data_IF_761509014109
#
_entry.id   IF_761509014109
#
_cell.length_a   1.000
_cell.length_b   1.000
_cell.length_c   1.000
_cell.angle_alpha   90.00
_cell.angle_beta   90.00
_cell.angle_gamma   90.00
#
_symmetry.space_group_name_H-M   'P 1'
#
loop_
_entity.id
_entity.type
_entity.pdbx_description
1 polymer ?
#
# COMPACT_ATOMS: atom_id res chain seq x y z
N UNK A 1 -19.20 11.64 -97.02
CA UNK A 1 -19.70 10.83 -96.33
C UNK A 1 -18.89 9.80 -96.10
N UNK A 2 -18.05 9.37 -96.67
CA UNK A 2 -16.99 8.34 -96.41
C UNK A 2 -16.05 9.20 -95.17
N UNK A 3 -15.62 10.18 -95.62
CA UNK A 3 -14.74 11.04 -94.34
C UNK A 3 -15.87 11.18 -93.00
N UNK A 4 -16.68 11.05 -93.08
CA UNK A 4 -17.64 11.03 -91.63
C UNK A 4 -17.75 9.87 -91.00
N UNK A 5 -17.96 9.26 -91.96
CA UNK A 5 -17.93 7.49 -91.01
C UNK A 5 -16.85 7.06 -90.48
N UNK A 6 -15.14 7.42 -91.38
CA UNK A 6 -14.13 6.99 -90.56
C UNK A 6 -13.83 7.91 -88.97
N UNK A 7 -14.59 9.22 -88.95
CA UNK A 7 -14.13 10.04 -88.14
C UNK A 7 -14.97 9.17 -86.85
N UNK A 8 -16.40 8.73 -87.29
CA UNK A 8 -17.05 8.02 -86.35
C UNK A 8 -16.73 6.68 -85.67
N UNK A 9 -15.93 5.96 -86.52
CA UNK A 9 -15.48 5.07 -86.17
C UNK A 9 -14.46 5.19 -85.21
N UNK A 10 -13.44 5.62 -85.18
CA UNK A 10 -12.03 6.43 -84.62
C UNK A 10 -12.62 6.21 -83.71
N UNK A 11 -13.67 8.05 -83.12
CA UNK A 11 -14.22 8.42 -81.98
C UNK A 11 -14.80 7.02 -81.35
N UNK A 12 -15.21 5.89 -81.94
CA UNK A 12 -16.31 4.84 -81.24
C UNK A 12 -15.00 3.59 -80.63
N UNK A 13 -13.94 3.20 -81.33
CA UNK A 13 -12.76 2.91 -80.83
C UNK A 13 -11.99 3.67 -79.80
N UNK A 14 -11.90 4.31 -80.07
CA UNK A 14 -11.05 5.30 -79.24
C UNK A 14 -11.98 5.40 -77.39
N UNK A 15 -12.95 5.81 -77.97
CA UNK A 15 -13.80 5.43 -76.52
C UNK A 15 -13.79 3.58 -75.68
N UNK A 16 -14.08 3.19 -77.03
CA UNK A 16 -13.88 1.43 -75.84
C UNK A 16 -12.52 1.02 -75.69
N UNK A 17 -11.81 1.37 -76.60
CA UNK A 17 -10.14 1.52 -75.80
C UNK A 17 -10.05 1.78 -74.43
N UNK A 18 -10.62 3.61 -74.04
CA UNK A 18 -10.28 3.38 -73.20
C UNK A 18 -11.60 3.49 -72.04
N UNK A 19 -12.70 2.74 -72.15
CA UNK A 19 -13.32 1.87 -71.38
C UNK A 19 -12.64 0.73 -70.86
N UNK A 20 -12.18 -0.64 -71.80
CA UNK A 20 -11.50 -1.61 -71.77
C UNK A 20 -10.42 -1.19 -70.76
N UNK A 21 -9.47 -0.08 -71.14
CA UNK A 21 -8.10 0.27 -70.32
C UNK A 21 -9.07 0.46 -68.70
N UNK A 22 -9.97 1.44 -68.60
CA UNK A 22 -10.16 1.70 -67.14
C UNK A 22 -11.02 0.38 -66.82
N UNK A 23 -11.88 -0.97 -67.64
CA UNK A 23 -12.08 -1.71 -66.84
C UNK A 23 -10.81 -3.00 -66.15
N UNK A 24 -9.92 -2.96 -66.83
CA UNK A 24 -8.98 -3.25 -66.47
C UNK A 24 -8.13 -2.90 -65.41
N UNK A 25 -7.87 -1.63 -65.23
CA UNK A 25 -7.37 -1.17 -64.09
C UNK A 25 -7.76 -0.87 -63.07
N UNK A 26 -9.24 -0.98 -63.03
CA UNK A 26 -10.22 -1.32 -62.06
C UNK A 26 -9.94 -3.09 -61.32
N UNK A 27 -10.19 -3.88 -62.70
CA UNK A 27 -10.13 -4.84 -62.30
C UNK A 27 -9.09 -5.64 -61.64
N UNK A 28 -7.61 -4.77 -62.14
CA UNK A 28 -6.06 -5.06 -61.78
C UNK A 28 -6.65 -4.34 -60.11
N UNK A 29 -6.72 -3.45 -59.75
CA UNK A 29 -7.28 -2.93 -58.44
C UNK A 29 -7.96 -3.89 -57.44
N UNK A 30 -9.22 -4.27 -57.67
CA UNK A 30 -9.69 -4.99 -57.33
C UNK A 30 -9.51 -6.33 -56.70
N UNK A 31 -8.79 -6.68 -57.55
CA UNK A 31 -7.79 -8.07 -57.28
C UNK A 31 -6.97 -7.95 -56.32
N UNK A 32 -5.63 -6.77 -56.70
CA UNK A 32 -4.80 -6.56 -55.35
C UNK A 32 -5.52 -6.31 -54.42
N UNK A 33 -6.60 -5.78 -54.02
CA UNK A 33 -7.51 -5.30 -52.56
C UNK A 33 -7.91 -6.53 -51.82
N UNK A 34 -8.45 -7.98 -53.36
CA UNK A 34 -8.76 -9.07 -52.62
C UNK A 34 -7.47 -9.78 -52.23
N UNK A 35 -6.73 -9.59 -52.54
CA UNK A 35 -5.28 -10.24 -52.24
C UNK A 35 -4.52 -10.13 -50.74
N UNK A 36 -4.68 -8.98 -50.69
CA UNK A 36 -4.58 -7.95 -49.69
C UNK A 36 -5.52 -8.52 -48.64
N UNK A 37 -6.66 -8.45 -48.44
CA UNK A 37 -7.67 -9.38 -47.59
C UNK A 37 -7.54 -10.15 -47.30
N UNK A 38 -7.38 -11.47 -48.03
CA UNK A 38 -7.33 -12.78 -48.20
C UNK A 38 -5.59 -12.97 -47.40
N UNK A 39 -4.81 -12.51 -47.41
CA UNK A 39 -3.31 -12.47 -46.66
C UNK A 39 -3.83 -11.79 -44.89
N UNK A 40 -4.14 -10.86 -45.01
CA UNK A 40 -4.90 -10.38 -43.72
C UNK A 40 -6.09 -11.54 -42.83
N UNK A 41 -6.69 -11.76 -43.94
CA UNK A 41 -7.59 -13.37 -42.83
C UNK A 41 -7.30 -14.49 -42.91
N UNK A 42 -5.62 -14.96 -43.47
CA UNK A 42 -4.90 -15.99 -42.89
C UNK A 42 -3.89 -15.86 -41.84
N UNK A 43 -3.65 -14.23 -41.78
CA UNK A 43 -2.70 -13.76 -40.85
C UNK A 43 -3.60 -13.83 -39.20
N UNK A 44 -4.78 -13.04 -39.34
CA UNK A 44 -5.99 -13.33 -38.13
C UNK A 44 -6.12 -15.06 -38.25
N UNK A 45 -6.34 -15.62 -38.76
CA UNK A 45 -7.14 -16.88 -38.43
C UNK A 45 -5.66 -17.47 -37.73
N UNK A 46 -4.40 -17.49 -38.28
CA UNK A 46 -3.31 -17.55 -37.62
C UNK A 46 -2.95 -17.48 -36.25
N UNK A 47 -3.39 -15.69 -35.99
CA UNK A 47 -3.04 -15.47 -34.61
C UNK A 47 -4.25 -16.21 -33.47
N UNK A 48 -5.70 -15.96 -34.25
CA UNK A 48 -6.86 -16.76 -33.46
C UNK A 48 -6.35 -18.19 -33.32
N UNK A 49 -5.95 -19.37 -33.77
CA UNK A 49 -5.17 -20.25 -33.40
C UNK A 49 -4.42 -20.48 -32.48
N UNK A 50 -3.27 -19.43 -32.44
CA UNK A 50 -2.12 -19.72 -31.77
C UNK A 50 -3.18 -19.04 -29.84
N UNK A 51 -3.47 -18.04 -30.11
CA UNK A 51 -4.46 -17.95 -28.63
C UNK A 51 -5.47 -18.68 -28.45
N UNK A 52 -5.77 -19.52 -28.97
CA UNK A 52 -6.63 -20.44 -28.91
C UNK A 52 -5.57 -21.58 -28.07
N UNK A 53 -4.51 -22.49 -28.95
CA UNK A 53 -3.51 -23.23 -28.43
C UNK A 53 -3.10 -22.37 -26.81
N UNK A 54 -2.82 -21.25 -26.44
CA UNK A 54 -2.70 -20.50 -25.15
C UNK A 54 -3.38 -20.61 -24.37
N UNK A 55 -4.51 -20.20 -24.68
CA UNK A 55 -5.82 -20.24 -23.74
C UNK A 55 -5.91 -21.53 -23.12
N UNK A 56 -5.85 -22.82 -24.21
CA UNK A 56 -5.55 -24.15 -23.78
C UNK A 56 -4.85 -25.04 -22.57
N UNK A 57 -3.53 -24.12 -23.15
CA UNK A 57 -2.71 -24.07 -22.16
C UNK A 57 -2.27 -23.59 -20.94
N UNK A 58 -2.89 -22.27 -20.65
CA UNK A 58 -3.05 -21.93 -19.43
C UNK A 58 -4.40 -22.50 -18.37
N UNK A 59 -5.52 -22.79 -19.53
CA UNK A 59 -6.61 -23.70 -18.35
C UNK A 59 -6.43 -24.66 -18.32
N UNK A 60 -5.67 -25.88 -18.71
CA UNK A 60 -4.84 -27.22 -17.96
C UNK A 60 -3.75 -26.40 -17.27
N UNK A 61 -2.83 -25.81 -17.19
CA UNK A 61 -2.53 -24.76 -16.16
C UNK A 61 -2.66 -24.91 -14.85
N UNK A 62 -3.79 -23.84 -14.83
CA UNK A 62 -4.56 -23.44 -14.39
C UNK A 62 -5.41 -24.48 -13.04
N UNK A 63 -6.04 -25.88 -14.02
CA UNK A 63 -6.48 -26.85 -13.23
C UNK A 63 -5.86 -27.73 -12.56
N UNK A 64 -4.55 -27.81 -13.00
CA UNK A 64 -3.33 -28.37 -12.31
C UNK A 64 -2.83 -28.24 -10.62
N UNK A 65 -2.73 -26.35 -10.99
CA UNK A 65 -2.61 -25.51 -9.33
C UNK A 65 -3.47 -25.21 -8.57
N UNK A 66 -5.07 -25.58 -9.10
CA UNK A 66 -6.15 -25.55 -8.24
C UNK A 66 -6.21 -26.74 -7.77
N UNK A 67 -6.07 -27.92 -8.05
CA UNK A 67 -6.27 -29.50 -7.59
C UNK A 67 -4.69 -29.86 -6.61
N UNK A 68 -3.82 -28.75 -7.05
CA UNK A 68 -2.48 -28.84 -6.10
C UNK A 68 -2.58 -27.67 -4.63
N UNK A 69 -3.47 -26.81 -4.99
CA UNK A 69 -3.73 -25.78 -3.82
C UNK A 69 -4.65 -26.59 -3.41
N UNK A 70 -5.51 -27.64 -3.53
CA UNK A 70 -7.11 -28.51 -2.87
C UNK A 70 -6.23 -29.49 -2.04
N UNK A 71 -5.15 -30.34 -2.68
CA UNK A 71 -4.74 -31.43 -1.95
C UNK A 71 -3.77 -30.64 -0.65
N UNK A 72 -3.20 -29.33 -0.96
CA UNK A 72 -2.69 -28.98 0.29
C UNK A 72 -3.51 -28.53 1.46
N UNK A 73 -4.88 -27.97 1.14
CA UNK A 73 -5.69 -27.45 2.01
C UNK A 73 -5.86 -28.60 2.82
N UNK A 74 -6.07 -29.64 2.09
CA UNK A 74 -6.74 -31.23 2.42
C UNK A 74 -5.45 -31.33 3.64
N UNK A 75 -4.11 -31.48 3.48
CA UNK A 75 -3.03 -31.94 3.97
C UNK A 75 -3.05 -30.96 5.29
N UNK A 76 -3.21 -29.59 5.14
CA UNK A 76 -3.18 -28.25 6.52
C UNK A 76 -4.26 -29.06 7.20
N UNK A 77 -5.28 -29.40 6.69
CA UNK A 77 -6.72 -29.57 7.70
C UNK A 77 -6.61 -30.78 8.72
N UNK A 78 -6.03 -31.90 7.69
CA UNK A 78 -5.24 -33.50 8.79
C UNK A 78 -4.49 -33.20 9.51
N UNK A 79 -3.02 -32.29 9.37
CA UNK A 79 -1.85 -31.68 10.25
C UNK A 79 -3.06 -31.16 11.47
N UNK A 80 -3.55 -30.15 11.50
CA UNK A 80 -4.38 -29.49 12.35
C UNK A 80 -5.17 -30.27 13.69
N UNK A 81 -5.96 -31.22 12.83
CA UNK A 81 -6.93 -32.17 13.42
C UNK A 81 -5.80 -32.99 14.22
N UNK A 82 -4.78 -33.54 13.34
CA UNK A 82 -4.23 -34.45 14.18
C UNK A 82 -3.42 -33.47 15.46
N UNK A 83 -2.56 -32.47 15.03
CA UNK A 83 -2.16 -31.48 15.95
C UNK A 83 -3.20 -31.60 17.32
N UNK A 84 -4.49 -30.55 17.23
CA UNK A 84 -5.62 -30.80 17.86
C UNK A 84 -6.07 -31.75 19.05
N UNK A 85 -5.83 -33.08 18.21
CA UNK A 85 -6.10 -34.27 19.03
C UNK A 85 -4.68 -34.89 19.74
N UNK A 86 -3.38 -34.71 19.53
CA UNK A 86 -2.21 -35.17 20.51
C UNK A 86 -2.16 -34.23 21.58
N UNK A 87 -2.42 -32.39 21.28
CA UNK A 87 -2.99 -31.12 22.10
C UNK A 87 -4.24 -31.96 23.39
N UNK A 88 -5.24 -32.43 22.78
CA UNK A 88 -6.55 -32.97 23.76
C UNK A 88 -5.81 -34.49 24.77
N UNK A 89 -5.20 -35.15 23.85
CA UNK A 89 -4.49 -36.62 24.53
C UNK A 89 -3.55 -35.73 25.67
N UNK A 90 -2.66 -34.65 25.33
CA UNK A 90 -1.35 -34.21 26.59
C UNK A 90 -2.25 -33.70 26.97
N UNK A 91 -3.28 -32.95 27.48
CA UNK A 91 -4.07 -32.18 28.40
C UNK A 91 -4.97 -33.48 29.52
N UNK A 92 -5.61 -34.23 28.40
CA UNK A 92 -6.21 -35.36 29.67
C UNK A 92 -4.64 -36.47 29.88
N UNK A 93 -3.35 -36.11 29.76
CA UNK A 93 -2.90 -36.93 31.09
C UNK A 93 -2.20 -36.10 31.40
N UNK A 94 -2.13 -34.53 31.32
CA UNK A 94 -1.77 -34.15 32.48
C UNK A 94 -2.89 -33.90 33.56
N UNK A 95 -3.78 -33.94 32.90
CA UNK A 95 -5.16 -33.84 34.09
C UNK A 95 -5.11 -35.14 34.89
N UNK A 96 -4.67 -36.21 34.61
CA UNK A 96 -4.89 -37.57 35.60
C UNK A 96 -3.43 -37.39 36.02
N UNK A 97 -2.27 -37.34 35.63
CA UNK A 97 -1.13 -36.95 36.73
C UNK A 97 -1.50 -35.97 37.50
N UNK A 98 -1.72 -34.50 37.73
CA UNK A 98 -1.96 -33.93 39.08
C UNK A 98 -3.10 -33.49 38.92
N UNK A 99 -3.58 -34.69 40.84
CA UNK A 99 -5.10 -34.35 40.92
C UNK A 99 -5.54 -32.99 41.38
N UNK A 100 -4.68 -32.41 41.59
CA UNK A 100 -4.38 -30.74 42.41
C UNK A 100 -4.78 -29.63 41.68
N UNK A 101 -4.80 -29.86 40.68
CA UNK A 101 -5.03 -28.30 39.75
C UNK A 101 -6.25 -28.03 39.38
N UNK A 102 -6.70 -27.52 40.38
CA UNK A 102 -8.33 -26.99 40.05
C UNK A 102 -8.13 -26.09 39.10
N UNK A 103 -8.86 -26.71 37.91
CA UNK A 103 -9.23 -25.93 36.61
C UNK A 103 -9.59 -24.27 36.54
N UNK A 104 -8.81 -23.53 37.06
CA UNK A 104 -9.40 -22.35 36.38
C UNK A 104 -8.65 -22.49 34.94
N UNK A 105 -9.34 -22.79 34.37
CA UNK A 105 -9.22 -22.70 32.79
C UNK A 105 -10.32 -21.45 32.68
N UNK A 106 -10.01 -20.54 32.78
CA UNK A 106 -11.15 -19.56 32.11
C UNK A 106 -10.18 -19.34 30.30
N UNK A 107 -10.55 -20.21 29.81
CA UNK A 107 -10.17 -20.07 28.29
C UNK A 107 -10.20 -18.38 27.71
N UNK A 108 -9.50 -17.72 28.16
CA UNK A 108 -9.11 -16.52 27.18
C UNK A 108 -7.96 -16.13 27.21
N UNK A 109 -7.14 -17.10 26.37
CA UNK A 109 -5.76 -16.91 26.08
C UNK A 109 -5.28 -16.32 24.80
N UNK A 110 -6.47 -15.96 24.23
CA UNK A 110 -6.24 -15.17 23.03
C UNK A 110 -6.71 -13.72 23.01
N UNK A 111 -7.26 -13.34 23.94
CA UNK A 111 -7.19 -11.68 24.10
C UNK A 111 -6.92 -11.17 25.02
N UNK A 112 -5.74 -11.98 25.87
CA UNK A 112 -4.40 -11.16 26.50
C UNK A 112 -3.31 -10.39 26.06
N UNK A 113 -3.23 -10.44 24.79
CA UNK A 113 -1.95 -9.88 24.17
C UNK A 113 -2.29 -8.86 22.91
N UNK A 114 -3.31 -8.57 22.08
CA UNK A 114 -4.12 -7.93 21.57
C UNK A 114 -3.75 -6.87 21.19
N UNK A 115 -3.19 -5.96 22.83
CA UNK A 115 -2.90 -4.60 22.94
C UNK A 115 -1.78 -4.35 23.95
N UNK A 116 -1.26 -3.61 23.82
CA UNK A 116 -0.07 -3.39 24.30
C UNK A 116 0.47 -1.62 25.05
N UNK A 117 0.46 -1.42 25.85
CA UNK A 117 0.36 0.05 26.11
C UNK A 117 1.92 0.61 25.93
N UNK A 118 2.45 1.58 25.30
CA UNK A 118 3.69 2.59 25.39
C UNK A 118 4.50 2.54 26.75
N UNK A 119 5.93 1.94 26.40
CA UNK A 119 6.75 1.77 27.88
C UNK A 119 7.49 3.11 27.58
N UNK A 120 7.17 4.01 29.04
CA UNK A 120 7.90 5.09 29.21
C UNK A 120 9.67 4.89 29.09
N UNK A 121 9.94 6.13 28.27
CA UNK A 121 11.64 5.94 27.98
C UNK A 121 12.05 6.87 29.74
N UNK A 122 13.22 6.11 30.06
CA UNK A 122 13.76 6.57 31.10
C UNK A 122 14.27 8.04 31.04
N UNK A 123 14.73 8.75 30.14
CA UNK A 123 15.03 10.19 29.97
C UNK A 123 14.43 10.75 29.96
N UNK A 124 13.96 11.47 31.00
CA UNK A 124 12.65 12.36 31.14
C UNK A 124 13.47 13.82 31.08
N UNK A 125 13.74 14.31 29.44
CA UNK A 125 13.96 15.83 29.68
C UNK A 125 12.52 16.34 29.20
N UNK A 126 12.14 16.90 30.53
CA UNK A 126 10.58 18.51 29.75
C UNK A 126 11.53 19.33 29.13
N UNK A 127 11.54 19.58 27.73
CA UNK A 127 11.65 20.52 27.39
C UNK A 127 10.77 21.48 27.44
N UNK A 128 10.87 22.18 28.97
CA UNK A 128 9.75 23.51 29.30
C UNK A 128 9.73 24.53 28.25
N UNK A 129 8.78 24.76 27.00
CA UNK A 129 8.54 25.50 26.26
C UNK A 129 9.51 25.41 24.97
N UNK A 130 9.71 24.24 24.46
CA UNK A 130 10.12 23.27 23.21
C UNK A 130 9.08 24.13 21.62
N UNK A 131 9.88 24.40 20.91
CA UNK A 131 9.63 24.99 19.83
C UNK A 131 9.22 23.88 18.96
N UNK A 132 8.35 23.73 17.85
CA UNK A 132 8.46 23.01 16.47
C UNK A 132 10.05 22.72 15.94
N UNK A 133 10.86 23.51 16.16
CA UNK A 133 12.01 22.99 15.47
C UNK A 133 12.91 22.08 16.56
N UNK A 134 12.86 22.19 17.61
CA UNK A 134 12.92 21.05 18.95
C UNK A 134 12.41 20.07 18.89
N UNK A 135 11.17 19.66 18.34
CA UNK A 135 10.62 18.71 18.26
C UNK A 135 10.95 17.59 17.02
N UNK A 136 11.09 18.72 15.99
CA UNK A 136 11.63 18.16 14.63
C UNK A 136 12.74 17.61 14.21
N UNK A 137 13.89 18.19 15.59
CA UNK A 137 15.45 17.90 15.40
C UNK A 137 15.10 16.50 16.25
N UNK A 138 14.01 16.62 17.55
CA UNK A 138 13.99 15.22 18.48
C UNK A 138 13.93 14.36 17.54
N UNK A 139 12.52 14.40 16.48
CA UNK A 139 12.69 13.36 15.89
C UNK A 139 13.37 13.07 14.98
N UNK A 140 14.05 13.64 14.37
CA UNK A 140 15.03 13.51 13.33
C UNK A 140 16.43 12.39 14.14
N UNK A 141 16.67 12.79 15.13
CA UNK A 141 17.15 11.97 16.06
C UNK A 141 16.88 10.79 16.39
N UNK A 142 15.75 10.30 16.85
CA UNK A 142 15.15 9.55 17.27
C UNK A 142 14.66 8.68 16.07
N UNK A 143 14.57 8.51 14.69
CA UNK A 143 14.41 8.17 13.47
C UNK A 143 15.53 7.74 13.18
N UNK A 144 16.81 8.28 13.06
CA UNK A 144 18.25 7.66 12.89
C UNK A 144 18.33 6.65 13.72
N UNK A 145 18.41 6.17 15.09
CA UNK A 145 18.36 5.28 16.12
C UNK A 145 17.24 3.61 15.67
N UNK A 146 16.18 4.69 15.08
CA UNK A 146 15.24 3.72 14.39
C UNK A 146 15.51 2.96 12.99
N UNK A 147 16.91 3.67 12.55
CA UNK A 147 17.79 2.87 11.12
C UNK A 147 17.47 3.77 9.82
N UNK A 148 17.09 4.96 10.15
CA UNK A 148 16.71 5.88 8.71
C UNK A 148 18.03 6.78 8.79
N UNK A 149 18.42 6.78 7.13
CA UNK A 149 19.86 7.30 7.04
C UNK A 149 19.79 8.91 7.18
N UNK A 150 20.77 9.50 7.70
CA UNK A 150 20.51 10.48 7.85
C UNK A 150 20.71 11.73 6.57
N UNK A 151 20.90 11.41 5.18
CA UNK A 151 20.01 11.86 4.23
C UNK A 151 18.87 12.06 4.04
N UNK A 152 17.92 11.41 4.71
CA UNK A 152 16.87 11.42 4.44
C UNK A 152 16.19 11.74 5.69
N UNK A 153 16.47 11.66 7.33
CA UNK A 153 16.15 11.83 8.60
C UNK A 153 15.09 13.44 9.03
N UNK A 154 15.54 14.35 7.93
CA UNK A 154 14.99 15.52 8.19
C UNK A 154 13.80 15.91 7.53
N UNK A 155 13.61 15.11 6.12
CA UNK A 155 13.05 15.50 5.38
C UNK A 155 11.47 14.38 5.80
N UNK A 156 12.21 13.41 6.11
CA UNK A 156 11.48 12.01 6.93
C UNK A 156 10.63 12.56 8.15
N UNK A 157 11.21 13.60 9.21
CA UNK A 157 10.56 13.60 10.48
C UNK A 157 10.02 15.19 9.93
N UNK A 158 9.95 15.86 9.14
CA UNK A 158 9.23 16.71 8.89
C UNK A 158 7.77 16.34 7.94
N UNK A 159 8.05 14.56 7.59
CA UNK A 159 7.05 14.34 6.96
C UNK A 159 6.20 13.51 8.01
N UNK A 160 6.89 13.46 8.81
CA UNK A 160 5.92 12.45 9.99
C UNK A 160 5.34 13.24 10.71
N UNK A 161 5.90 14.68 11.37
CA UNK A 161 5.43 15.60 12.16
C UNK A 161 4.53 16.43 11.87
N UNK A 162 4.22 16.48 10.07
CA UNK A 162 3.30 17.17 9.58
C UNK A 162 1.83 16.24 8.76
N UNK A 163 2.35 15.02 9.02
CA UNK A 163 1.09 14.00 8.94
C UNK A 163 0.37 13.56 10.66
N UNK A 164 1.69 13.47 11.69
CA UNK A 164 0.59 13.64 13.13
C UNK A 164 0.09 14.69 13.43
N UNK A 165 0.23 16.17 13.31
CA UNK A 165 -0.47 17.63 13.07
C UNK A 165 -1.88 17.77 12.66
N UNK A 166 -1.42 17.41 11.29
CA UNK A 166 -2.49 17.22 10.47
C UNK A 166 -3.74 15.79 11.09
N UNK A 167 -3.06 14.85 11.71
CA UNK A 167 -3.72 13.86 11.92
C UNK A 167 -4.25 12.45 10.50
N UNK A 168 -3.13 12.50 9.85
CA UNK A 168 -3.11 11.95 8.84
C UNK A 168 -3.04 10.35 9.08
N UNK A 169 -3.78 9.56 9.33
CA UNK A 169 -3.06 8.28 9.91
C UNK A 169 -1.96 7.56 8.30
N UNK A 170 -0.95 7.04 8.89
CA UNK A 170 0.24 6.43 8.13
C UNK A 170 0.27 4.75 7.82
N UNK A 171 0.27 4.36 6.74
CA UNK A 171 0.77 3.00 6.87
C UNK A 171 2.06 2.87 6.30
N UNK A 172 3.61 2.74 7.11
CA UNK A 172 4.58 2.03 7.16
C UNK A 172 4.80 0.87 6.29
N UNK A 173 5.32 0.70 5.68
CA UNK A 173 5.18 -1.06 4.90
C UNK A 173 6.96 -0.89 4.13
N UNK A 174 7.74 -2.00 4.80
CA UNK A 174 8.79 -2.61 4.65
C UNK A 174 9.67 -2.70 6.47
N UNK A 175 11.08 -2.14 6.38
CA UNK A 175 11.91 -2.92 7.35
C UNK A 175 11.82 -1.51 8.24
N UNK A 176 12.01 -1.61 9.63
CA UNK A 176 12.02 -1.29 10.60
C UNK A 176 10.60 0.23 10.95
N UNK A 177 9.49 -0.57 9.83
CA UNK A 177 8.28 0.29 9.96
C UNK A 177 8.03 0.54 11.74
N UNK A 178 8.00 -0.67 12.72
CA UNK A 178 7.55 -0.82 14.03
C UNK A 178 8.65 0.58 14.58
N UNK A 179 9.81 0.18 14.59
CA UNK A 179 10.61 1.55 15.26
C UNK A 179 10.66 2.74 14.83
N UNK A 180 10.42 2.78 13.45
CA UNK A 180 10.03 4.75 13.24
C UNK A 180 8.75 5.04 13.75
N UNK A 181 7.39 4.11 14.34
CA UNK A 181 6.56 4.56 14.87
C UNK A 181 6.82 4.77 16.15
N UNK A 182 7.46 3.91 16.74
CA UNK A 182 8.26 3.74 18.43
C UNK A 182 8.99 5.09 18.42
N UNK A 183 10.09 5.43 17.43
CA UNK A 183 10.98 6.50 17.07
C UNK A 183 10.10 7.82 17.33
N UNK A 184 8.92 7.62 16.61
CA UNK A 184 8.29 9.18 16.77
C UNK A 184 7.53 9.39 18.05
N UNK A 185 6.64 8.35 18.39
CA UNK A 185 6.19 8.38 20.10
C UNK A 185 7.35 8.82 20.88
N UNK A 186 8.49 7.83 20.69
CA UNK A 186 9.35 8.55 21.76
C UNK A 186 9.37 10.22 21.61
N UNK A 187 9.94 10.63 20.42
CA UNK A 187 9.75 12.07 20.18
C UNK A 187 8.85 12.79 20.69
N UNK A 188 7.83 12.69 20.66
CA UNK A 188 6.29 13.07 20.91
C UNK A 188 5.80 13.22 22.67
N UNK A 189 5.77 11.68 22.92
CA UNK A 189 5.16 11.62 24.11
C UNK A 189 6.10 11.13 25.49
N UNK A 190 7.69 10.76 24.87
CA UNK A 190 8.47 10.47 25.70
C UNK A 190 8.51 8.64 26.03
N UNK A 191 7.56 8.20 25.70
CA UNK A 191 7.10 6.89 25.66
C UNK A 191 7.17 6.10 24.12
N UNK A 192 7.45 4.81 24.35
CA UNK A 192 7.37 3.76 22.95
C UNK A 192 5.59 3.98 22.29
N UNK A 193 5.57 3.54 21.28
CA UNK A 193 3.92 3.37 21.02
C UNK A 193 3.30 2.32 21.61
N UNK A 194 1.71 2.59 21.88
CA UNK A 194 1.66 1.69 22.12
C UNK A 194 0.45 0.47 21.06
N UNK A 195 0.62 -0.54 21.45
CA UNK A 195 0.97 -1.58 20.05
C UNK A 195 -0.76 -2.51 20.12
N UNK A 196 -1.21 -2.31 19.11
CA UNK A 196 -2.40 -2.98 18.77
C UNK A 196 -2.17 -4.32 17.79
N UNK A 197 -2.04 -5.30 18.52
CA UNK A 197 -1.94 -6.53 17.31
C UNK A 197 -3.64 -6.91 16.47
N UNK A 198 -3.02 -7.07 15.74
CA UNK A 198 -3.76 -7.32 14.40
C UNK A 198 -3.83 -8.42 13.94
N UNK A 199 -3.09 -9.62 14.16
CA UNK A 199 -2.82 -10.94 13.54
C UNK A 199 -4.22 -11.83 13.65
N UNK A 200 -5.28 -11.34 14.31
CA UNK A 200 -6.36 -12.98 14.30
C UNK A 200 -7.69 -11.89 13.78
N UNK A 201 -8.57 -12.30 14.58
CA UNK A 201 -10.17 -11.67 14.59
C UNK A 201 -10.51 -10.53 15.26
N UNK A 202 -10.82 -9.61 14.34
CA UNK A 202 -11.07 -8.31 14.70
C UNK A 202 -11.73 -8.50 16.52
N UNK A 203 -11.49 -7.60 17.38
CA UNK A 203 -11.22 -7.75 18.90
C UNK A 203 -11.95 -6.07 19.06
N UNK A 204 -13.40 -6.02 19.70
CA UNK A 204 -14.02 -4.25 19.51
C UNK A 204 -13.46 -3.91 21.18
N UNK A 205 -13.53 -5.26 21.93
CA UNK A 205 -13.02 -5.13 23.16
C UNK A 205 -11.14 -4.48 23.24
N UNK A 206 -10.34 -5.09 22.33
CA UNK A 206 -9.46 -4.46 22.28
C UNK A 206 -8.59 -2.80 21.58
N UNK A 207 -9.72 -2.58 21.15
CA UNK A 207 -9.92 -1.14 20.23
C UNK A 207 -10.42 -0.22 21.44
N UNK A 208 -11.58 -0.82 22.32
CA UNK A 208 -11.69 0.41 23.25
C UNK A 208 -10.74 0.16 24.06
N UNK A 209 -10.05 -0.90 24.67
CA UNK A 209 -9.11 -0.37 25.58
C UNK A 209 -8.01 0.15 25.20
N UNK A 210 -7.36 0.11 23.68
CA UNK A 210 -6.59 1.03 22.95
C UNK A 210 -6.93 2.24 22.84
N UNK A 211 -7.72 3.06 22.62
CA UNK A 211 -8.97 4.14 22.86
C UNK A 211 -9.03 4.80 24.17
N UNK A 212 -8.82 3.95 25.10
CA UNK A 212 -8.55 4.41 26.67
C UNK A 212 -7.38 4.65 27.13
N UNK A 213 -6.31 4.08 26.47
CA UNK A 213 -5.25 4.25 27.06
C UNK A 213 -4.37 5.89 26.70
N UNK A 214 -3.81 6.08 27.30
CA UNK A 214 -3.04 7.55 27.64
C UNK A 214 -1.98 7.53 26.30
N UNK A 215 -1.46 6.73 25.64
CA UNK A 215 -0.71 6.84 24.70
C UNK A 215 -1.41 7.32 23.97
N UNK A 216 -0.65 8.00 22.70
CA UNK A 216 -1.21 8.94 21.79
C UNK A 216 -0.76 8.46 20.81
N UNK A 217 -0.13 7.88 20.11
CA UNK A 217 0.73 7.31 19.28
C UNK A 217 0.20 5.57 18.99
N UNK A 218 -0.67 5.00 18.14
CA UNK A 218 -0.74 3.41 18.23
C UNK A 218 -0.49 3.11 17.14
N UNK A 219 0.18 1.61 16.93
CA UNK A 219 0.96 1.27 15.84
C UNK A 219 -0.20 -0.27 15.98
N UNK A 220 -0.71 -0.37 14.78
CA UNK A 220 -1.53 -1.39 14.28
C UNK A 220 -0.39 -2.28 13.84
N UNK A 221 -0.19 -3.50 14.12
CA UNK A 221 0.80 -4.74 13.74
C UNK A 221 -0.22 -5.89 13.01
N UNK A 222 0.49 -5.77 11.77
CA UNK A 222 -0.17 -7.18 11.18
C UNK A 222 -2.01 -6.93 10.66
N UNK A 223 -2.04 -5.47 10.45
CA UNK A 223 -3.67 -5.11 10.15
C UNK A 223 -3.84 -5.91 8.89
N UNK A 224 -2.91 -6.00 7.83
CA UNK A 224 -2.95 -6.13 6.18
C UNK A 224 -2.90 -7.51 6.36
N UNK A 225 -3.79 -7.89 5.21
CA UNK A 225 -4.11 -9.65 4.80
C UNK A 225 -4.88 -10.44 6.43
N UNK A 226 -5.34 -9.80 6.59
CA UNK A 226 -6.15 -10.46 8.13
C UNK A 226 -7.76 -9.40 7.86
N UNK A 227 -8.51 -10.01 9.15
CA UNK A 227 -9.95 -9.48 8.67
C UNK A 227 -10.09 -7.66 9.42
N UNK A 228 -9.26 -7.45 10.08
CA UNK A 228 -9.03 -6.06 10.42
C UNK A 228 -8.67 -5.19 9.26
N UNK A 229 -8.30 -5.49 8.02
CA UNK A 229 -8.35 -4.38 6.97
C UNK A 229 -9.73 -3.60 6.73
N UNK A 230 -10.55 -4.50 6.83
CA UNK A 230 -12.09 -4.00 7.04
C UNK A 230 -12.53 -2.68 7.42
N UNK A 231 -11.80 -2.73 9.38
CA UNK A 231 -12.17 -1.71 10.02
C UNK A 231 -10.78 -0.85 10.45
N UNK A 232 -9.89 -0.78 9.47
CA UNK A 232 -8.78 0.58 9.05
C UNK A 232 -9.75 1.99 9.71
N UNK A 233 -10.93 1.97 8.46
CA UNK A 233 -11.57 2.90 8.30
C UNK A 233 -12.06 3.74 9.74
N UNK A 234 -12.55 2.74 10.54
CA UNK A 234 -12.65 2.87 12.13
C UNK A 234 -11.46 3.28 12.93
N UNK A 235 -10.58 2.32 12.91
CA UNK A 235 -8.94 2.62 13.05
C UNK A 235 -8.99 3.72 12.94
N UNK A 236 -9.17 4.42 12.03
CA UNK A 236 -8.48 5.71 11.47
C UNK A 236 -8.96 6.99 12.04
N UNK A 237 -10.35 6.78 12.45
CA UNK A 237 -11.53 8.00 13.25
C UNK A 237 -10.85 7.84 14.55
N UNK A 238 -10.15 6.98 15.52
CA UNK A 238 -10.40 7.16 16.92
C UNK A 238 -10.05 8.40 17.22
N UNK A 239 -10.56 9.03 18.45
CA UNK A 239 -10.53 10.68 19.04
C UNK A 239 -9.26 10.40 19.70
N UNK A 240 -8.28 11.28 19.46
CA UNK A 240 -7.06 11.53 20.39
C UNK A 240 -6.09 10.70 19.86
N UNK A 241 -6.48 10.05 19.08
CA UNK A 241 -5.15 9.43 18.76
C UNK A 241 -4.77 8.90 17.51
N UNK A 242 -3.34 8.98 16.95
CA UNK A 242 -2.44 8.62 15.94
C UNK A 242 -2.33 7.43 15.27
N UNK A 243 -2.78 7.05 14.24
CA UNK A 243 -2.56 5.91 14.34
C UNK A 243 -1.72 5.52 13.06
N UNK A 244 -0.60 4.56 13.31
CA UNK A 244 -0.04 4.18 12.34
C UNK A 244 0.04 2.67 12.04
N UNK A 245 -0.51 1.73 11.01
CA UNK A 245 -0.17 0.71 10.53
C UNK A 245 1.05 0.44 9.94
N UNK A 246 1.73 -0.54 11.23
CA UNK A 246 3.49 -0.86 10.42
C UNK A 246 3.05 -2.40 9.75
N UNK A 247 3.40 -2.53 8.48
CA UNK A 247 3.62 -3.98 8.17
C UNK A 247 5.20 -4.35 7.54
N UNK A 248 5.56 -5.22 7.82
CA UNK A 248 7.42 -5.70 7.37
C UNK A 248 7.42 -5.49 5.31
N UNK A 249 6.40 -6.13 5.00
CA UNK A 249 6.75 -6.25 3.81
C UNK A 249 6.32 -4.63 2.50
N UNK A 250 6.81 -4.21 1.79
CA UNK A 250 6.24 -3.01 0.90
C UNK A 250 5.60 -3.42 0.16
N UNK A 251 5.97 -5.01 -0.89
CA UNK A 251 5.22 -5.46 -1.90
C UNK A 251 3.86 -5.94 -1.26
N UNK A 252 3.53 -5.79 -0.56
CA UNK A 252 1.87 -6.46 -0.02
C UNK A 252 1.25 -5.34 -0.23
N UNK A 253 1.39 -3.98 -0.27
CA UNK A 253 0.67 -3.26 -0.69
C UNK A 253 0.13 -3.34 -1.98
N UNK A 254 0.52 -3.70 -3.06
CA UNK A 254 0.90 -4.34 -4.28
C UNK A 254 -0.98 -4.75 -4.26
N UNK A 255 -1.24 -5.77 -3.41
CA UNK A 255 -2.21 -6.32 -3.28
C UNK A 255 -3.50 -6.25 -2.52
N UNK A 256 -3.40 -5.03 -1.79
CA UNK A 256 -4.14 -4.60 -0.58
C UNK A 256 -5.16 -3.88 -1.78
N UNK A 257 -6.38 -3.71 -1.16
CA UNK A 257 -8.03 -3.29 -1.87
C UNK A 257 -7.41 -1.11 -1.92
N UNK A 258 -7.50 -0.59 -3.08
CA UNK A 258 -7.40 0.58 -3.23
C UNK A 258 -8.29 1.28 -2.59
N UNK A 259 -9.42 1.15 -2.11
CA UNK A 259 -9.89 2.12 -0.75
C UNK A 259 -9.25 2.30 0.51
N UNK A 260 -8.23 1.33 1.00
CA UNK A 260 -7.31 1.46 1.86
C UNK A 260 -7.13 2.47 2.03
N UNK A 261 -6.23 3.21 1.08
CA UNK A 261 -5.65 4.31 0.91
C UNK A 261 -6.23 5.60 1.06
N UNK A 262 -7.69 5.15 0.80
CA UNK A 262 -8.52 6.35 1.23
C UNK A 262 -8.30 6.89 2.73
N UNK A 263 -7.83 6.03 3.64
CA UNK A 263 -8.40 5.96 5.42
C UNK A 263 -6.37 6.10 5.75
N UNK A 264 -5.60 5.69 4.88
CA UNK A 264 -3.84 5.80 5.64
C UNK A 264 -3.48 5.88 4.52
N UNK A 265 -2.33 6.94 4.36
CA UNK A 265 -1.30 7.54 3.45
C UNK A 265 -0.29 6.43 3.54
N UNK A 266 0.29 5.32 2.58
CA UNK A 266 1.54 4.37 2.30
C UNK A 266 2.73 5.50 2.55
N UNK A 267 3.91 4.70 2.94
CA UNK A 267 5.21 5.10 3.09
C UNK A 267 5.78 4.09 3.21
N UNK A 268 6.98 3.87 1.95
CA UNK A 268 7.99 3.17 1.60
C UNK A 268 9.24 2.80 2.96
N UNK A 269 9.15 2.42 3.76
CA UNK A 269 10.39 2.55 4.55
C UNK A 269 11.78 2.15 4.22
N UNK A 270 11.40 0.94 3.10
CA UNK A 270 12.89 0.89 2.64
C UNK A 270 13.68 1.66 1.59
N UNK A 271 13.01 2.57 1.62
CA UNK A 271 13.64 3.93 0.55
C UNK A 271 14.40 5.18 1.62
N UNK A 272 14.25 4.86 3.25
CA UNK A 272 14.62 5.71 4.11
C UNK A 272 15.47 5.23 4.54
N UNK A 273 15.06 3.50 4.81
CA UNK A 273 16.29 3.02 5.97
C UNK A 273 17.18 2.68 5.57
N UNK A 274 18.69 2.56 5.95
CA UNK A 274 19.85 2.45 5.45
C UNK A 274 20.69 1.34 6.21
N UNK A 275 20.07 1.21 7.67
CA UNK A 275 20.45 0.13 8.57
C UNK A 275 19.32 -0.46 9.74
N UNK A 276 19.95 -1.47 10.64
CA UNK A 276 19.01 -2.07 11.55
C UNK A 276 18.46 -1.04 12.51
N UNK A 277 17.43 -1.04 13.79
CA UNK A 277 17.33 -0.22 14.42
C UNK A 277 18.50 -0.19 15.62
N UNK A 278 18.74 0.87 15.99
CA UNK A 278 19.47 0.35 17.41
C UNK A 278 18.67 0.74 18.29
N UNK A 279 17.56 1.20 18.17
CA UNK A 279 16.63 1.20 19.91
C UNK A 279 16.96 1.83 20.63
N UNK A 280 18.08 2.91 20.74
CA UNK A 280 18.41 3.62 22.02
C UNK A 280 17.74 4.92 21.97
N UNK A 281 16.54 4.86 21.95
CA UNK A 281 15.91 5.90 21.98
C UNK A 281 16.11 6.73 23.09
N UNK A 282 15.54 8.08 23.41
CA UNK A 282 16.06 8.75 24.36
C UNK A 282 14.88 9.67 24.75
N UNK A 283 13.95 9.72 24.08
CA UNK A 283 12.51 10.78 24.01
C UNK A 283 12.78 11.62 24.62
N UNK A 284 11.88 12.76 23.83
CA UNK A 284 11.66 14.16 24.13
C UNK A 284 9.88 14.15 24.17
N UNK A 285 9.42 15.42 24.48
CA UNK A 285 8.28 15.44 24.45
C UNK A 285 7.64 16.61 24.12
N UNK A 286 6.66 17.07 23.89
CA UNK A 286 5.68 18.29 23.73
C UNK A 286 5.15 18.36 25.12
N UNK A 287 5.62 19.79 25.47
CA UNK A 287 5.25 20.24 27.21
C UNK A 287 3.36 20.99 26.44
N UNK A 288 2.64 21.04 27.84
CA UNK A 288 1.57 21.83 27.44
C UNK A 288 2.44 23.56 27.19
N UNK A 289 1.37 23.88 26.11
CA UNK A 289 2.00 25.35 25.54
C UNK A 289 2.22 25.15 24.26
N UNK A 290 2.75 24.06 23.39
CA UNK A 290 3.52 23.77 22.10
C UNK A 290 2.57 23.91 21.28
N UNK A 291 3.12 25.35 20.96
CA UNK A 291 2.90 25.92 19.48
C UNK A 291 3.34 25.41 18.31
N UNK A 292 2.28 24.93 17.83
CA UNK A 292 2.54 24.32 16.12
C UNK A 292 2.71 25.36 14.94
N UNK A 293 3.32 25.15 14.36
CA UNK A 293 3.22 26.25 12.90
C UNK A 293 2.04 26.09 12.39
N UNK A 294 1.91 27.42 11.88
CA UNK A 294 0.62 27.03 10.91
C UNK A 294 1.35 27.60 9.37
N UNK A 295 1.26 26.56 8.32
CA UNK A 295 1.80 27.06 7.09
C UNK A 295 0.77 27.92 6.68
N UNK A 296 0.75 29.43 6.19
CA UNK A 296 -0.31 30.66 5.10
C UNK A 296 -0.02 30.32 4.03
N UNK A 297 0.89 29.20 3.57
CA UNK A 297 1.15 28.96 2.02
C UNK A 297 -0.25 28.16 1.07
N UNK A 298 -0.17 29.06 0.29
CA UNK A 298 -1.81 28.48 -0.24
C UNK A 298 -1.14 26.90 -1.23
N UNK A 299 -2.02 26.32 -0.74
CA UNK A 299 -2.43 24.57 -1.17
C UNK A 299 -1.47 24.51 -2.65
N UNK A 300 -0.80 23.74 -3.01
CA UNK A 300 -0.19 23.81 -4.47
C UNK A 300 -0.26 22.50 -4.91
N UNK A 301 -0.60 21.81 -6.38
CA UNK A 301 -1.18 20.97 -6.65
C UNK A 301 0.08 20.57 -6.42
N UNK A 302 -0.35 18.95 -6.56
CA UNK A 302 0.79 17.27 -6.32
C UNK A 302 1.54 17.50 -7.86
N UNK A 303 2.61 17.41 -8.01
CA UNK A 303 3.47 17.22 -9.49
C UNK A 303 3.14 16.27 -10.14
N UNK A 304 2.70 15.18 -9.72
CA UNK A 304 2.02 13.91 -10.55
C UNK A 304 0.76 13.75 -10.54
N UNK A 305 -0.09 14.67 -9.65
CA UNK A 305 -1.52 14.48 -9.42
C UNK A 305 -2.60 14.08 -11.01
N UNK A 306 -1.69 14.31 -12.21
CA UNK A 306 -2.30 13.73 -13.53
C UNK A 306 -2.04 12.70 -13.99
N UNK A 307 -1.27 11.71 -13.53
CA UNK A 307 -0.65 10.87 -14.12
C UNK A 307 -1.46 9.70 -12.88
N UNK A 308 -0.76 9.90 -11.89
CA UNK A 308 -1.92 8.97 -10.48
C UNK A 308 -3.07 9.22 -10.29
N UNK A 309 -3.84 8.49 -10.76
CA UNK A 309 -5.22 8.21 -10.23
C UNK A 309 -5.67 8.15 -8.99
N UNK A 310 -5.48 9.10 -8.23
CA UNK A 310 -5.18 8.93 -6.81
C UNK A 310 -6.64 9.71 -6.60
N UNK A 311 -6.97 9.05 -5.50
CA UNK A 311 -8.73 9.56 -4.92
C UNK A 311 -8.42 11.24 -4.68
N UNK A 312 -9.88 11.96 -4.59
CA UNK A 312 -9.75 13.36 -4.32
C UNK A 312 -9.02 13.48 -2.93
N UNK A 313 -9.81 12.32 -1.92
CA UNK A 313 -9.55 12.62 -0.73
C UNK A 313 -7.92 12.20 -0.29
N UNK A 314 -7.46 10.92 -0.98
CA UNK A 314 -5.49 10.90 -0.70
C UNK A 314 -5.30 12.12 -1.69
N UNK A 315 -5.79 12.83 -2.58
CA UNK A 315 -4.93 13.96 -3.23
C UNK A 315 -5.17 15.19 -2.11
N UNK A 316 -5.95 15.46 -1.45
CA UNK A 316 -6.22 16.24 -0.45
C UNK A 316 -5.25 16.40 0.62
N UNK A 317 -4.97 14.78 1.32
CA UNK A 317 -4.26 14.49 2.41
C UNK A 317 -3.26 15.12 1.96
N UNK A 318 -2.33 14.19 1.14
CA UNK A 318 -0.88 14.42 0.58
C UNK A 318 -0.54 16.02 0.15
N UNK A 319 -1.43 16.95 -0.42
CA UNK A 319 -1.37 17.74 -0.53
C UNK A 319 -0.63 18.84 0.92
N UNK A 320 -1.85 18.24 2.14
CA UNK A 320 -1.53 19.31 3.14
C UNK A 320 -0.60 18.93 3.62
N UNK A 321 -0.23 17.67 3.85
CA UNK A 321 1.22 16.90 4.63
C UNK A 321 2.61 17.85 3.70
N UNK A 322 2.35 18.25 2.43
CA UNK A 322 3.10 18.74 1.75
C UNK A 322 3.41 20.16 1.95
N UNK A 323 2.27 20.77 2.30
CA UNK A 323 2.50 22.12 2.16
C UNK A 323 3.00 22.24 3.91
N UNK A 324 2.48 21.77 4.33
CA UNK A 324 2.96 21.65 6.09
C UNK A 324 4.38 21.22 6.20
N UNK A 325 5.00 20.64 5.51
CA UNK A 325 6.92 20.15 5.59
C UNK A 325 7.58 21.12 5.04
N UNK A 326 6.85 22.02 4.26
CA UNK A 326 7.72 23.51 3.28
C UNK A 326 8.21 24.53 4.30
N UNK A 327 7.44 24.49 5.42
CA UNK A 327 8.06 25.41 6.52
C UNK A 327 9.31 24.74 7.21
N UNK A 328 9.52 23.89 7.30
CA UNK A 328 10.50 23.11 8.23
C UNK A 328 11.72 23.04 7.09
N UNK A 329 11.71 22.13 6.07
CA UNK A 329 12.17 22.04 4.91
C UNK A 329 13.17 23.51 4.11
N UNK A 330 12.57 24.97 4.28
CA UNK A 330 13.31 25.78 4.01
C UNK A 330 13.64 25.80 2.25
N UNK A 331 12.82 25.17 1.53
CA UNK A 331 13.14 25.43 -0.02
C UNK A 331 14.08 24.29 -0.25
N UNK A 332 14.57 22.86 0.61
CA UNK A 332 15.03 21.73 -0.40
C UNK A 332 14.28 20.88 -0.88
N UNK A 333 13.48 21.27 -1.43
CA UNK A 333 12.76 21.07 -2.60
C UNK A 333 12.98 19.16 -3.46
N UNK A 334 14.25 18.88 -3.43
CA UNK A 334 14.52 17.94 -4.39
C UNK A 334 14.61 16.50 -3.03
N UNK A 335 14.68 16.42 -1.83
CA UNK A 335 14.77 15.56 -1.46
C UNK A 335 13.16 15.12 -0.81
N UNK A 336 12.25 16.05 -0.54
CA UNK A 336 10.72 16.11 -0.44
C UNK A 336 10.05 15.03 -1.26
N UNK A 337 10.91 15.21 -2.91
CA UNK A 337 9.78 14.38 -4.10
C UNK A 337 10.15 12.77 -3.89
N UNK A 338 11.16 12.45 -3.51
CA UNK A 338 11.39 11.28 -3.14
C UNK A 338 10.42 10.55 -2.22
N UNK A 339 9.75 11.15 -0.95
CA UNK A 339 8.88 10.76 -0.39
C UNK A 339 7.48 10.86 -0.54
N UNK A 340 7.02 10.86 -1.65
CA UNK A 340 5.66 11.18 -2.71
C UNK A 340 5.97 10.36 -3.76
#
# INVERSE_FOLDING_TARGET
LEKCQGLIEEEWRRKHSQQIREAEAEFSRVSKDTQVQREQYEQLAGQQKQLQTRLEHITAELAEKEQLASDVEEKVAQRIDAAKKSAADFICEMAFSQPNITARSTYSSEERYLFQPGIPLNSKTLVENGTWEDLLDTIMTELEEAGVSSEYSLAFAAYLYAAYHARIPLLLAGPNSRDIADALSAAVSGETASVLYCGGVFSQSAVEECTGSSGQIIVAMDALSTGWVSHIADLSAMQGKFLIVAHPFAEDLMIEPRGLYNYVLPVLTELVVDRPAARGFKGGYMCEGFQHYTSEEPERKLPFSNQLMLSPLISHRLRQVRTDMRTPLHGNNSKTDLLF
#
